data_IF_287290476584
#
_entry.id   IF_287290476584
#
_cell.length_a   1.000
_cell.length_b   1.000
_cell.length_c   1.000
_cell.angle_alpha   90.00
_cell.angle_beta   90.00
_cell.angle_gamma   90.00
#
_symmetry.space_group_name_H-M   'P 1'
#
loop_
_entity.id
_entity.type
_entity.pdbx_description
1 polymer ?
#
# COMPACT_ATOMS: atom_id res chain seq x y z
N UNK A 1 -17.37 -24.17 -10.99
CA UNK A 1 -16.54 -23.32 -11.29
C UNK A 1 -15.67 -21.95 -10.70
N UNK A 2 -14.51 -22.07 -9.57
CA UNK A 2 -14.64 -20.94 -8.91
C UNK A 2 -13.75 -20.16 -9.51
N UNK A 3 -14.24 -18.44 -8.85
CA UNK A 3 -13.32 -17.68 -9.55
C UNK A 3 -12.31 -16.81 -8.81
N UNK A 4 -11.55 -16.34 -9.92
CA UNK A 4 -10.25 -15.99 -9.30
C UNK A 4 -10.37 -14.43 -9.37
N UNK A 5 -10.19 -14.10 -8.35
CA UNK A 5 -10.35 -12.59 -7.99
C UNK A 5 -8.39 -11.65 -7.55
N UNK A 6 -8.35 -10.65 -7.94
CA UNK A 6 -7.48 -9.79 -7.26
C UNK A 6 -7.48 -8.80 -6.50
N UNK A 7 -7.13 -8.19 -5.50
CA UNK A 7 -7.50 -6.89 -4.73
C UNK A 7 -5.92 -6.19 -4.39
N UNK A 8 -5.93 -5.27 -4.45
CA UNK A 8 -4.13 -4.43 -4.70
C UNK A 8 -5.00 -2.77 -4.22
N UNK A 9 -4.63 -2.08 -3.31
CA UNK A 9 -4.14 -0.57 -3.16
C UNK A 9 -3.65 0.03 -4.62
N UNK A 10 -3.59 0.59 -4.99
CA UNK A 10 -3.45 1.20 -6.10
C UNK A 10 -3.31 3.04 -6.26
N UNK A 11 -1.96 3.50 -6.17
CA UNK A 11 -2.16 5.00 -6.14
C UNK A 11 -2.61 5.82 -7.32
N UNK A 12 -3.07 7.64 -7.35
CA UNK A 12 -3.48 8.08 -8.86
C UNK A 12 -2.93 7.96 -10.15
N UNK A 13 -1.44 7.55 -10.01
CA UNK A 13 -0.62 7.37 -11.07
C UNK A 13 -0.58 6.41 -11.28
N UNK A 14 -0.96 5.37 -10.78
CA UNK A 14 -0.97 3.90 -11.40
C UNK A 14 0.26 2.81 -10.97
N UNK A 15 0.68 3.44 -9.49
CA UNK A 15 1.65 2.53 -8.88
C UNK A 15 0.82 1.56 -7.53
N UNK A 16 1.25 0.25 -7.29
CA UNK A 16 1.09 -0.47 -6.61
C UNK A 16 1.98 -0.57 -5.19
N UNK A 17 2.97 -0.30 -5.77
CA UNK A 17 4.39 -0.17 -5.02
C UNK A 17 4.96 0.85 -5.48
N UNK A 18 5.04 2.50 -5.19
CA UNK A 18 5.31 3.52 -5.51
C UNK A 18 7.04 3.13 -6.08
N UNK A 19 7.28 4.36 -6.85
CA UNK A 19 8.39 4.64 -8.16
C UNK A 19 9.63 4.40 -7.09
N UNK A 20 10.95 3.57 -7.86
CA UNK A 20 12.00 3.80 -7.36
C UNK A 20 12.16 2.94 -6.21
N UNK A 21 11.41 1.39 -5.88
CA UNK A 21 11.55 0.38 -5.45
C UNK A 21 12.86 -0.67 -5.27
N UNK A 22 13.36 -0.46 -4.26
CA UNK A 22 14.87 -1.12 -3.88
C UNK A 22 14.78 -1.77 -2.49
N UNK A 23 15.89 -2.31 -2.11
CA UNK A 23 16.19 -3.24 -0.76
C UNK A 23 15.81 -2.13 0.39
N UNK A 24 16.33 -1.17 0.14
CA UNK A 24 16.25 0.20 1.27
C UNK A 24 14.89 1.30 1.25
N UNK A 25 14.04 0.57 0.20
CA UNK A 25 12.46 1.11 0.13
C UNK A 25 11.65 0.24 -0.68
N UNK A 26 11.36 -1.12 0.04
CA UNK A 26 10.85 -2.00 -0.35
C UNK A 26 9.36 -1.75 -0.88
N UNK A 27 8.72 -0.81 -0.54
CA UNK A 27 7.51 -0.58 -1.00
C UNK A 27 7.78 0.92 -2.26
N UNK A 28 8.66 1.64 -2.40
CA UNK A 28 9.33 2.46 -3.26
C UNK A 28 9.10 3.79 -2.62
N UNK A 29 8.96 4.87 -3.25
CA UNK A 29 9.27 6.04 -2.84
C UNK A 29 7.56 6.37 -3.08
N UNK A 30 7.01 6.87 -1.30
CA UNK A 30 5.91 6.87 -0.91
C UNK A 30 4.92 6.31 -1.19
N UNK A 31 5.23 4.93 -1.12
CA UNK A 31 4.37 3.37 -1.28
C UNK A 31 3.82 3.32 0.65
N UNK A 32 4.41 3.92 1.46
CA UNK A 32 3.82 3.84 2.53
C UNK A 32 2.38 4.22 2.63
N UNK A 33 2.31 5.72 1.90
CA UNK A 33 1.29 6.71 1.80
C UNK A 33 0.37 5.86 1.60
N UNK A 34 0.32 5.48 0.23
CA UNK A 34 -0.65 4.35 -0.65
C UNK A 34 -1.06 3.19 0.60
N UNK A 35 -0.20 2.93 0.87
CA UNK A 35 -0.88 1.09 1.92
C UNK A 35 -0.73 1.62 3.14
N UNK A 36 -0.96 3.22 3.90
CA UNK A 36 -0.66 3.06 5.29
C UNK A 36 -2.25 2.81 6.10
N UNK A 37 -3.24 2.97 5.17
CA UNK A 37 -4.83 2.57 5.87
C UNK A 37 -4.96 1.03 6.20
N UNK A 38 -3.99 -0.10 5.51
CA UNK A 38 -3.66 -0.74 6.24
C UNK A 38 -2.64 -1.91 6.51
N UNK A 39 -1.56 -1.04 7.02
CA UNK A 39 0.06 -0.95 7.89
C UNK A 39 -0.78 -0.56 9.10
N UNK A 40 -1.42 0.49 9.31
CA UNK A 40 -1.72 0.88 10.29
C UNK A 40 -1.22 2.99 10.26
N UNK A 41 -2.08 3.84 11.06
CA UNK A 41 -1.77 4.75 10.96
C UNK A 41 -1.16 5.09 12.64
N UNK A 42 -0.31 5.80 12.88
CA UNK A 42 0.39 6.62 13.59
C UNK A 42 -0.85 7.30 14.60
N UNK A 43 -1.79 7.78 14.15
CA UNK A 43 -3.06 8.57 14.54
C UNK A 43 -4.32 7.25 15.09
N UNK A 44 -4.00 6.19 15.07
CA UNK A 44 -4.94 5.43 14.73
C UNK A 44 -5.36 5.06 16.41
N UNK A 45 -6.60 5.03 17.28
CA UNK A 45 -6.61 4.94 18.59
C UNK A 45 -7.37 3.36 18.84
N UNK A 46 -7.37 3.39 20.11
CA UNK A 46 -7.98 2.07 20.77
C UNK A 46 -9.41 1.87 19.99
N UNK A 47 -9.90 2.44 19.20
CA UNK A 47 -11.34 2.28 18.78
C UNK A 47 -11.10 2.39 17.20
N UNK A 48 -10.06 2.32 16.84
CA UNK A 48 -10.03 1.93 14.69
C UNK A 48 -9.32 0.47 14.67
#
# INVERSE_FOLDING_TARGET
MSDTTCHMSISLDGFVAGPQQNRENPLGLRGIELHQWHLGDARATDAD
#
